data_IF_735674325387
#
_entry.id   IF_735674325387
#
_cell.length_a   1.000
_cell.length_b   1.000
_cell.length_c   1.000
_cell.angle_alpha   90.00
_cell.angle_beta   90.00
_cell.angle_gamma   90.00
#
_symmetry.space_group_name_H-M   'P 1'
#
loop_
_entity.id
_entity.type
_entity.pdbx_description
1 polymer ?
#
# COMPACT_ATOMS: atom_id res chain seq x y z
N UNK A 1 20.17 2.28 20.50
CA UNK A 1 19.43 1.86 18.80
C UNK A 1 18.66 2.79 18.31
N UNK A 2 19.05 3.21 17.28
CA UNK A 2 18.13 3.79 16.34
C UNK A 2 17.36 2.88 15.73
N UNK A 3 15.66 2.90 15.49
CA UNK A 3 15.11 1.86 14.64
C UNK A 3 14.83 1.94 13.34
N UNK A 4 15.18 0.87 13.00
CA UNK A 4 15.21 0.64 10.89
C UNK A 4 13.97 1.34 10.54
N UNK A 5 12.88 0.90 11.27
CA UNK A 5 11.70 1.91 11.28
C UNK A 5 11.61 3.15 10.83
N UNK A 6 12.20 3.75 11.29
CA UNK A 6 12.35 5.55 11.51
C UNK A 6 13.50 5.38 10.13
N UNK A 7 14.13 4.74 9.54
CA UNK A 7 15.30 4.96 8.64
C UNK A 7 15.06 4.58 7.42
N UNK A 8 13.83 3.70 7.20
CA UNK A 8 12.99 3.53 5.82
C UNK A 8 12.26 4.49 5.08
N UNK A 9 11.35 4.89 6.62
CA UNK A 9 10.19 6.07 6.15
C UNK A 9 11.17 7.73 5.50
N UNK A 10 12.85 8.14 6.21
CA UNK A 10 12.85 8.97 6.15
C UNK A 10 13.59 8.66 4.12
N UNK A 11 14.23 7.20 3.70
CA UNK A 11 14.78 6.63 2.86
C UNK A 11 13.74 6.69 1.39
N UNK A 12 12.69 6.13 1.97
CA UNK A 12 11.08 6.40 0.72
C UNK A 12 11.01 7.51 0.48
N UNK A 13 11.31 8.80 1.30
CA UNK A 13 10.33 9.78 1.17
C UNK A 13 11.21 10.78 -0.15
N UNK A 14 10.82 12.01 -0.28
CA UNK A 14 11.56 12.99 -1.08
C UNK A 14 13.10 13.46 -0.44
N UNK A 15 14.06 13.00 -1.12
CA UNK A 15 15.27 13.61 -0.92
C UNK A 15 15.67 15.07 0.17
N UNK A 16 15.85 14.62 1.26
CA UNK A 16 15.88 16.23 2.35
C UNK A 16 16.59 17.34 1.53
N UNK A 17 17.32 17.23 0.42
CA UNK A 17 18.53 18.03 0.07
C UNK A 17 17.17 19.36 -1.28
N UNK A 18 16.51 18.78 -1.69
CA UNK A 18 15.55 19.26 -2.82
C UNK A 18 14.33 18.74 -3.08
N UNK A 19 13.68 18.04 -1.89
CA UNK A 19 12.15 17.71 -1.91
C UNK A 19 11.53 17.04 -3.26
N UNK A 20 12.83 16.29 -4.10
CA UNK A 20 12.54 15.45 -5.37
C UNK A 20 12.79 13.56 -4.65
N UNK A 21 11.53 12.96 -5.02
CA UNK A 21 10.77 13.05 -5.86
C UNK A 21 9.12 12.52 -5.01
N UNK A 22 8.21 13.26 -5.27
CA UNK A 22 7.12 13.39 -4.34
C UNK A 22 6.57 11.77 -5.42
N UNK A 23 5.84 11.41 -3.84
CA UNK A 23 5.12 10.10 -4.37
C UNK A 23 5.82 9.27 -4.69
N UNK A 24 7.01 8.42 -5.12
CA UNK A 24 7.27 7.97 -6.12
C UNK A 24 8.62 7.26 -5.32
N UNK A 25 8.94 6.11 -5.33
CA UNK A 25 10.15 4.95 -4.57
C UNK A 25 11.27 5.21 -5.58
N UNK A 26 11.42 5.59 -6.36
CA UNK A 26 12.10 5.50 -7.63
C UNK A 26 13.08 6.71 -7.53
N UNK A 27 13.94 6.49 -6.42
CA UNK A 27 15.08 7.47 -6.57
C UNK A 27 16.13 6.81 -5.58
N UNK A 28 17.12 6.96 -5.00
CA UNK A 28 18.62 6.38 -5.15
C UNK A 28 19.06 6.26 -3.27
N UNK A 29 18.03 7.00 -2.80
CA UNK A 29 18.00 6.72 -0.96
C UNK A 29 17.31 5.51 -0.87
N UNK A 30 15.86 5.32 -1.64
CA UNK A 30 14.79 4.22 -0.95
C UNK A 30 15.87 3.09 -1.69
N UNK A 31 16.30 2.71 -2.77
CA UNK A 31 16.76 1.61 -3.12
C UNK A 31 18.41 1.41 -2.61
N UNK A 32 19.08 2.55 -2.16
CA UNK A 32 20.22 2.06 -1.33
C UNK A 32 19.77 1.66 -0.12
N UNK A 33 18.56 2.03 0.74
CA UNK A 33 18.03 1.51 2.02
C UNK A 33 17.42 -0.61 1.49
N UNK A 34 16.88 -0.33 0.71
CA UNK A 34 16.64 -1.84 -0.03
C UNK A 34 17.75 -2.67 0.13
N UNK A 35 19.03 -2.16 -0.65
CA UNK A 35 20.26 -3.03 -0.56
C UNK A 35 20.52 -3.56 0.41
N UNK A 36 20.62 -2.66 1.29
CA UNK A 36 21.25 -2.82 2.71
C UNK A 36 20.81 -3.81 3.61
N UNK A 37 18.69 -3.91 3.54
CA UNK A 37 18.23 -4.04 4.40
C UNK A 37 17.33 -5.26 3.85
N UNK A 38 17.68 -6.98 3.72
CA UNK A 38 17.19 -7.60 3.08
C UNK A 38 15.51 -7.76 3.77
N UNK A 39 15.35 -7.63 5.12
CA UNK A 39 14.22 -7.68 5.12
C UNK A 39 13.05 -7.07 4.57
N UNK A 40 13.54 -5.78 3.63
CA UNK A 40 12.48 -5.34 3.06
C UNK A 40 12.08 -5.90 1.92
N UNK A 41 12.62 -7.04 1.42
CA UNK A 41 12.98 -7.53 0.10
C UNK A 41 10.92 -7.84 -0.34
N UNK A 42 10.60 -8.97 0.60
CA UNK A 42 9.63 -9.49 0.64
C UNK A 42 8.75 -8.14 -0.03
N UNK A 43 8.14 -6.96 0.83
CA UNK A 43 6.97 -5.76 0.38
C UNK A 43 7.65 -5.45 -0.74
N UNK A 44 8.57 -5.33 -0.75
CA UNK A 44 9.21 -4.54 -2.09
C UNK A 44 8.46 -5.48 -3.26
N UNK A 45 8.51 -6.62 -2.76
CA UNK A 45 8.09 -7.38 -4.08
C UNK A 45 6.37 -7.11 -4.08
N UNK A 46 5.86 -6.98 -3.76
CA UNK A 46 4.55 -7.04 -3.51
C UNK A 46 4.19 -5.53 -4.00
N UNK A 47 5.21 -4.19 -3.47
CA UNK A 47 5.04 -3.07 -3.81
C UNK A 47 5.02 -2.51 -5.66
N UNK A 48 6.06 -3.98 -6.02
CA UNK A 48 6.94 -3.86 -7.69
C UNK A 48 5.79 -4.35 -8.84
N UNK A 49 4.60 -5.39 -7.84
CA UNK A 49 4.04 -6.16 -8.45
C UNK A 49 2.35 -5.16 -9.00
N UNK A 50 1.59 -5.29 -9.63
CA UNK A 50 0.08 -4.47 -10.28
C UNK A 50 -0.37 -4.14 -8.83
N UNK A 51 -0.22 -4.91 -7.69
CA UNK A 51 -0.75 -4.62 -6.27
C UNK A 51 -0.05 -3.35 -5.73
N UNK A 52 1.22 -2.62 -6.23
CA UNK A 52 1.26 -1.53 -5.87
C UNK A 52 0.62 -0.34 -6.79
N UNK A 53 -0.50 -0.46 -7.75
CA UNK A 53 -1.33 -0.14 -8.51
C UNK A 53 -2.92 -0.33 -8.75
N UNK A 54 -3.60 -0.41 -8.01
CA UNK A 54 -4.54 -1.14 -7.42
C UNK A 54 -5.70 -0.10 -8.80
N UNK A 55 -6.60 -0.66 -8.67
CA UNK A 55 -7.29 0.37 -9.80
C UNK A 55 -8.87 0.97 -9.58
N UNK A 56 -9.05 0.41 -8.13
CA UNK A 56 -10.13 1.18 -7.22
C UNK A 56 -9.76 0.84 -6.06
N UNK A 57 -10.32 1.67 -4.71
CA UNK A 57 -10.31 0.92 -3.33
C UNK A 57 -11.25 -0.14 -2.92
N UNK A 58 -11.94 0.01 -3.94
CA UNK A 58 -12.95 -1.18 -4.01
C UNK A 58 -12.54 -2.39 -4.48
N UNK A 59 -11.41 -2.68 -5.15
CA UNK A 59 -11.33 -4.19 -5.92
C UNK A 59 -9.53 -4.18 -5.11
N UNK A 60 -8.72 -3.80 -4.35
CA UNK A 60 -8.12 -4.55 -3.62
C UNK A 60 -8.21 -4.94 -2.20
N UNK A 61 -7.29 -5.80 -1.73
CA UNK A 61 -7.15 -7.00 -0.67
C UNK A 61 -7.03 -6.06 0.61
N UNK A 62 -7.08 -6.21 1.93
CA UNK A 62 -7.08 -5.48 2.74
C UNK A 62 -6.26 -6.55 3.73
N UNK A 63 -4.83 -6.27 4.79
CA UNK A 63 -4.07 -7.41 5.67
C UNK A 63 -3.81 -6.61 6.87
N UNK A 64 -4.18 -7.34 8.10
CA UNK A 64 -3.54 -6.59 9.46
C UNK A 64 -2.24 -6.80 9.62
N UNK A 65 -1.48 -7.15 8.58
CA UNK A 65 -0.06 -7.83 8.59
C UNK A 65 0.32 -8.77 9.90
N UNK A 66 -0.19 -8.08 10.94
CA UNK A 66 0.29 -8.48 12.89
C UNK A 66 -0.54 -9.66 12.59
N UNK A 67 -0.02 -10.85 13.61
CA UNK A 67 -0.37 -11.33 14.31
C UNK A 67 -1.46 -11.54 15.23
N UNK A 68 -2.35 -11.21 16.07
CA UNK A 68 -3.36 -10.62 17.20
C UNK A 68 -3.72 -11.91 17.55
N UNK A 69 -4.46 -11.67 19.05
CA UNK A 69 -4.79 -12.43 19.88
C UNK A 69 -6.56 -12.38 19.89
N UNK A 70 -7.41 -13.34 20.12
CA UNK A 70 -8.75 -12.98 20.23
C UNK A 70 -8.49 -14.00 21.65
N UNK A 71 -9.69 -13.23 22.88
CA UNK A 71 -9.59 -14.21 23.65
C UNK A 71 -11.49 -13.71 24.01
N UNK A 72 -11.45 -15.36 24.28
CA UNK A 72 -12.74 -15.67 24.50
C UNK A 72 -13.31 -15.39 25.61
N UNK A 73 -14.78 -15.97 26.06
CA UNK A 73 -15.37 -15.70 27.26
C UNK A 73 -14.75 -16.71 28.36
N UNK A 74 -14.01 -17.54 28.22
CA UNK A 74 -12.94 -18.44 28.90
C UNK A 74 -11.54 -18.10 29.50
N UNK A 75 -11.45 -16.95 28.72
CA UNK A 75 -9.63 -16.66 28.71
C UNK A 75 -8.75 -17.33 28.09
N UNK A 76 -9.32 -18.07 27.13
CA UNK A 76 -8.83 -18.87 26.01
C UNK A 76 -8.19 -17.75 24.61
N UNK A 77 -6.90 -17.52 24.62
CA UNK A 77 -6.47 -17.23 23.68
C UNK A 77 -6.26 -17.90 22.05
N UNK A 78 -6.42 -17.23 20.86
CA UNK A 78 -6.66 -17.88 19.88
C UNK A 78 -5.80 -16.76 18.84
N UNK A 79 -4.68 -17.12 18.33
CA UNK A 79 -3.62 -16.37 17.18
C UNK A 79 -4.46 -16.15 16.12
N UNK A 80 -4.61 -14.98 15.35
CA UNK A 80 -5.42 -14.55 14.55
C UNK A 80 -4.69 -13.66 13.21
N UNK A 81 -4.86 -13.91 12.04
CA UNK A 81 -4.55 -12.85 11.18
C UNK A 81 -6.08 -11.74 10.21
N UNK A 82 -6.05 -10.61 10.55
CA UNK A 82 -7.30 -10.66 9.95
C UNK A 82 -7.05 -9.90 8.00
N UNK A 83 -8.14 -10.22 7.34
CA UNK A 83 -8.53 -10.13 6.00
C UNK A 83 -9.90 -9.30 5.59
N UNK A 84 -9.34 -8.79 4.61
CA UNK A 84 -10.24 -8.06 3.96
C UNK A 84 -10.57 -8.37 2.37
N UNK A 85 -11.27 -9.42 2.14
CA UNK A 85 -11.51 -9.86 1.03
C UNK A 85 -12.53 -8.81 -0.25
N UNK A 86 -12.14 -7.87 -1.06
CA UNK A 86 -13.35 -7.23 -2.17
C UNK A 86 -14.19 -8.22 -2.26
N UNK A 87 -15.82 -7.70 -2.40
CA UNK A 87 -16.86 -8.27 -2.92
C UNK A 87 -16.63 -8.36 -4.41
N UNK A 88 -15.70 -7.48 -4.77
CA UNK A 88 -15.47 -7.16 -6.51
C UNK A 88 -14.35 -7.96 -7.08
N UNK A 89 -14.41 -8.44 -7.67
CA UNK A 89 -13.19 -9.36 -8.15
C UNK A 89 -11.89 -7.89 -8.46
N UNK A 90 -10.90 -8.78 -7.96
CA UNK A 90 -8.98 -7.94 -7.93
C UNK A 90 -8.92 -7.29 -9.14
N UNK A 91 -8.96 -6.11 -9.38
CA UNK A 91 -8.67 -5.17 -10.48
C UNK A 91 -7.40 -4.27 -10.61
N UNK A 92 -6.28 -4.48 -11.57
CA UNK A 92 -5.36 -3.72 -11.38
C UNK A 92 -4.86 -2.96 -12.67
N UNK A 93 -4.28 -1.87 -12.15
CA UNK A 93 -3.90 -0.78 -13.35
C UNK A 93 -2.28 -1.58 -14.42
N UNK A 94 -2.05 -1.24 -15.55
CA UNK A 94 -1.01 -1.74 -16.22
C UNK A 94 -0.52 -0.22 -15.72
N UNK A 95 1.23 -0.61 -15.60
CA UNK A 95 1.50 0.61 -15.18
C UNK A 95 2.27 1.70 -16.34
N UNK A 96 1.95 1.77 -17.42
CA UNK A 96 2.13 3.06 -17.83
C UNK A 96 0.79 3.74 -18.48
N UNK A 97 -0.74 3.21 -17.89
CA UNK A 97 -1.96 3.17 -17.83
C UNK A 97 -2.05 4.37 -16.88
N UNK A 98 -1.78 3.90 -15.34
CA UNK A 98 -1.48 4.43 -14.48
C UNK A 98 -0.74 6.09 -14.28
N UNK A 99 0.42 5.51 -14.64
CA UNK A 99 1.07 7.20 -15.07
C UNK A 99 0.40 8.68 -16.00
N UNK A 100 -0.11 7.96 -16.94
CA UNK A 100 -0.55 8.99 -17.82
C UNK A 100 -2.10 9.77 -16.76
N UNK A 101 -2.90 8.33 -15.56
CA UNK A 101 -4.04 8.61 -14.87
C UNK A 101 -3.44 9.32 -13.63
N UNK A 102 -2.52 9.74 -13.30
CA UNK A 102 -2.13 10.82 -12.18
C UNK A 102 -1.35 12.09 -12.98
N UNK A 103 -1.70 12.12 -13.86
CA UNK A 103 -1.35 13.66 -14.77
C UNK A 103 -2.40 14.24 -14.58
N UNK A 104 -3.66 13.07 -15.65
CA UNK A 104 -5.17 13.88 -16.16
C UNK A 104 -6.08 13.87 -15.06
N UNK A 105 -6.11 12.92 -13.37
CA UNK A 105 -7.09 12.95 -12.54
C UNK A 105 -6.12 12.69 -11.25
N UNK A 106 -5.61 13.16 -10.31
CA UNK A 106 -4.54 13.15 -9.53
C UNK A 106 -5.49 12.26 -8.28
N UNK A 107 -7.01 13.05 -7.96
CA UNK A 107 -7.74 12.62 -6.93
C UNK A 107 -8.78 11.14 -7.57
N UNK A 108 -8.45 10.31 -8.52
CA UNK A 108 -9.17 9.45 -9.14
C UNK A 108 -9.93 8.90 -8.48
N UNK A 109 -9.02 7.82 -7.33
CA UNK A 109 -9.86 7.00 -6.58
C UNK A 109 -10.48 7.73 -5.37
N UNK A 110 -10.32 8.94 -5.24
CA UNK A 110 -11.36 9.55 -4.26
C UNK A 110 -12.89 9.44 -4.67
N UNK A 111 -12.46 10.32 -6.12
CA UNK A 111 -13.42 10.59 -7.01
C UNK A 111 -14.57 8.96 -7.36
N UNK A 112 -13.80 7.98 -7.88
CA UNK A 112 -14.21 6.91 -7.97
C UNK A 112 -15.20 6.22 -6.53
N UNK A 113 -14.23 6.86 -5.58
CA UNK A 113 -15.06 5.98 -4.01
C UNK A 113 -16.47 6.82 -3.69
N UNK A 114 -16.03 7.76 -3.94
CA UNK A 114 -17.30 9.05 -3.75
C UNK A 114 -18.31 8.97 -4.62
N UNK A 115 -18.19 9.43 -5.68
CA UNK A 115 -19.42 8.59 -6.49
C UNK A 115 -20.09 7.21 -6.34
N UNK A 116 -19.23 6.53 -6.66
CA UNK A 116 -19.67 4.72 -5.98
C UNK A 116 -20.78 4.50 -4.94
N UNK A 117 -20.36 5.52 -3.87
CA UNK A 117 -21.11 5.50 -2.67
C UNK A 117 -22.90 6.14 -3.12
N UNK A 118 -22.15 7.69 -3.88
CA UNK A 118 -23.12 8.40 -4.09
C UNK A 118 -24.57 7.59 -5.36
N UNK A 119 -23.94 6.65 -6.23
CA UNK A 119 -24.61 6.09 -7.12
C UNK A 119 -24.90 4.73 -6.14
N UNK A 120 -25.05 4.24 -4.95
CA UNK A 120 -25.73 3.00 -4.31
C UNK A 120 -24.44 2.00 -4.79
N UNK A 121 -23.35 1.91 -5.41
CA UNK A 121 -22.32 0.92 -5.78
C UNK A 121 -21.72 0.17 -4.96
N UNK A 122 -21.85 0.33 -3.68
CA UNK A 122 -21.31 -0.54 -2.37
C UNK A 122 -20.59 -1.52 -2.46
N UNK A 123 -21.53 -2.69 -3.25
CA UNK A 123 -21.21 -3.97 -3.90
C UNK A 123 -19.78 -4.22 -4.83
#
# INVERSE_FOLDING_TARGET
MRSNSLILFIAVKPEPHWAVPQGQSAHDTFWDYVSLQPETLHNVMWAMSDRGLPRSYRTMEGFGIHTFRLINAQGKATFVRFHWKPWQAKRLWFGTSRKKLTGRDPDFHRRDLWEAIEAGRLS
#
